data_IF_548770655298
#
_entry.id   IF_548770655298
#
_cell.length_a   1.000
_cell.length_b   1.000
_cell.length_c   1.000
_cell.angle_alpha   90.00
_cell.angle_beta   90.00
_cell.angle_gamma   90.00
#
_symmetry.space_group_name_H-M   'P 1'
#
loop_
_entity.id
_entity.type
_entity.pdbx_description
1 polymer ?
#
# COMPACT_ATOMS: atom_id res chain seq x y z
N UNK A 1 1.87 6.75 -8.16
CA UNK A 1 2.61 7.52 -9.14
C UNK A 1 3.63 6.87 -10.00
N UNK A 2 5.16 7.32 -9.08
CA UNK A 2 6.46 7.01 -9.83
C UNK A 2 6.75 5.84 -10.05
N UNK A 3 6.46 5.18 -8.57
CA UNK A 3 6.43 3.18 -8.83
C UNK A 3 5.80 2.67 -10.28
N UNK A 4 4.91 3.03 -10.29
CA UNK A 4 3.87 2.41 -11.51
C UNK A 4 4.55 2.73 -13.03
N UNK A 5 4.65 3.97 -13.10
CA UNK A 5 5.41 4.63 -14.27
C UNK A 5 6.84 3.76 -14.17
N UNK A 6 7.43 3.22 -13.13
CA UNK A 6 8.39 2.79 -12.81
C UNK A 6 8.40 1.13 -13.48
N UNK A 7 7.38 0.82 -13.49
CA UNK A 7 7.06 -0.65 -13.75
C UNK A 7 6.03 -0.77 -15.04
N UNK A 8 6.36 0.76 -15.49
CA UNK A 8 5.29 0.79 -16.82
C UNK A 8 4.01 0.66 -16.86
N UNK A 9 3.46 1.10 -15.68
CA UNK A 9 2.21 1.21 -16.24
C UNK A 9 1.24 2.65 -17.09
N UNK A 10 0.65 2.07 -17.61
CA UNK A 10 -0.29 2.96 -18.20
C UNK A 10 -1.69 3.60 -17.50
N UNK A 11 -2.01 3.35 -16.27
CA UNK A 11 -3.06 3.52 -15.63
C UNK A 11 -2.57 5.03 -15.42
N UNK A 12 -3.55 5.70 -14.88
CA UNK A 12 -3.82 7.28 -14.16
C UNK A 12 -4.07 6.47 -12.74
N UNK A 13 -2.10 6.51 -12.22
CA UNK A 13 -2.37 6.57 -10.49
C UNK A 13 -3.42 7.54 -9.89
N UNK A 14 -4.35 7.28 -8.93
CA UNK A 14 -5.09 8.53 -8.13
C UNK A 14 -4.73 7.70 -6.73
N UNK A 15 -5.05 8.13 -5.80
CA UNK A 15 -5.64 8.03 -4.16
C UNK A 15 -6.99 7.16 -4.22
N UNK A 16 -6.92 5.74 -3.48
CA UNK A 16 -7.40 5.19 -3.28
C UNK A 16 -8.68 5.27 -2.44
N UNK A 17 -8.33 6.27 -1.71
CA UNK A 17 -9.07 7.23 -0.53
C UNK A 17 -10.53 6.68 -0.58
N UNK A 18 -11.36 6.59 -1.29
CA UNK A 18 -13.09 6.19 -1.81
C UNK A 18 -13.17 5.05 -2.22
N UNK A 19 -12.10 4.11 -2.71
CA UNK A 19 -11.88 2.82 -2.99
C UNK A 19 -11.16 1.95 -2.55
N UNK A 20 -10.64 1.82 -1.22
CA UNK A 20 -10.25 1.27 -0.32
C UNK A 20 -8.99 0.72 -1.38
N UNK A 21 -8.76 0.25 -2.14
CA UNK A 21 -7.92 -0.56 -3.12
C UNK A 21 -8.02 -0.04 -4.63
N UNK A 22 -7.08 0.51 -5.43
CA UNK A 22 -7.11 0.58 -6.86
C UNK A 22 -5.93 -0.21 -7.24
N UNK A 23 -6.53 -0.94 -8.51
CA UNK A 23 -5.25 -2.32 -9.02
C UNK A 23 -4.94 -1.66 -10.45
N UNK A 24 -3.75 -1.62 -10.49
CA UNK A 24 -3.09 -0.47 -11.68
C UNK A 24 -1.94 -2.35 -12.57
N UNK A 25 -2.24 -2.20 -13.95
CA UNK A 25 -1.80 -2.86 -14.26
C UNK A 25 -0.04 -2.86 -14.94
N UNK A 26 0.55 -3.48 -14.72
CA UNK A 26 1.96 -2.86 -15.03
C UNK A 26 2.38 -4.32 -15.95
N UNK A 27 3.92 -4.47 -16.56
CA UNK A 27 4.57 -5.17 -17.60
C UNK A 27 5.28 -6.50 -16.27
N UNK A 28 5.38 -6.30 -15.25
CA UNK A 28 5.82 -7.06 -13.64
C UNK A 28 4.33 -7.66 -12.89
N UNK A 29 3.28 -7.46 -13.26
CA UNK A 29 2.24 -7.60 -12.70
C UNK A 29 1.06 -6.87 -12.14
N UNK A 30 -0.17 -6.95 -11.11
CA UNK A 30 -0.76 -6.24 -10.31
C UNK A 30 -0.17 -5.49 -9.76
N UNK A 31 -0.40 -4.01 -9.45
CA UNK A 31 -0.04 -3.36 -8.58
C UNK A 31 -1.25 -2.94 -7.40
N UNK A 32 -1.44 -3.36 -6.58
CA UNK A 32 -2.57 -3.13 -5.38
C UNK A 32 -2.31 -1.69 -4.48
N UNK A 33 -3.13 -0.52 -4.93
CA UNK A 33 -2.40 0.62 -3.71
C UNK A 33 -3.55 0.59 -2.90
N UNK A 34 -3.55 0.53 -2.01
CA UNK A 34 -4.22 0.23 -0.61
C UNK A 34 -4.38 1.44 0.31
N UNK A 35 -5.36 1.97 0.82
CA UNK A 35 -5.63 3.35 1.92
C UNK A 35 -6.44 2.72 2.87
N UNK A 36 -5.63 2.19 4.13
CA UNK A 36 -6.23 2.10 5.05
C UNK A 36 -7.20 2.77 6.37
N UNK A 37 -7.08 4.03 5.84
CA UNK A 37 -7.34 4.99 6.50
C UNK A 37 -8.64 4.89 7.37
N UNK A 38 -9.63 4.41 6.55
CA UNK A 38 -10.85 4.64 6.61
C UNK A 38 -11.69 2.86 7.78
N UNK A 39 -10.45 2.01 7.65
CA UNK A 39 -10.93 0.54 8.34
C UNK A 39 -10.37 0.66 9.75
N UNK A 40 -11.53 0.62 10.66
CA UNK A 40 -11.80 0.46 12.04
C UNK A 40 -11.42 -0.65 12.48
N UNK A 41 -11.02 -1.65 12.29
CA UNK A 41 -10.74 -3.15 13.10
C UNK A 41 -10.23 -3.79 12.00
N UNK A 42 -9.34 -4.63 12.52
CA UNK A 42 -9.28 -6.00 11.69
C UNK A 42 -10.61 -6.74 11.27
N UNK A 43 -11.15 -7.28 11.66
CA UNK A 43 -12.15 -7.71 11.47
C UNK A 43 -13.12 -7.15 9.97
N UNK A 44 -13.03 -5.79 9.84
CA UNK A 44 -13.36 -5.09 8.93
C UNK A 44 -12.50 -5.19 7.52
N UNK A 45 -11.40 -5.46 7.45
CA UNK A 45 -10.07 -5.54 6.76
C UNK A 45 -10.51 -7.35 5.99
N UNK A 46 -10.53 -8.04 7.23
CA UNK A 46 -10.99 -9.58 6.89
C UNK A 46 -12.46 -9.58 5.81
N UNK A 47 -12.90 -8.86 6.63
CA UNK A 47 -14.31 -9.00 5.85
C UNK A 47 -14.54 -8.44 4.47
N UNK A 48 -13.48 -7.49 4.34
CA UNK A 48 -13.62 -6.55 2.64
C UNK A 48 -12.35 -7.85 2.12
N UNK A 49 -11.95 -8.83 2.19
CA UNK A 49 -11.16 -9.84 1.76
C UNK A 49 -9.81 -9.51 1.93
N UNK A 50 -9.20 -8.53 2.66
CA UNK A 50 -7.79 -8.19 2.62
C UNK A 50 -6.77 -9.10 2.23
N UNK A 51 -6.93 -10.62 2.73
CA UNK A 51 -5.84 -11.50 2.56
C UNK A 51 -5.39 -11.90 1.06
N UNK A 52 -6.40 -11.84 0.43
CA UNK A 52 -6.44 -12.09 -0.86
C UNK A 52 -5.46 -11.84 -1.67
N UNK A 53 -5.17 -10.00 -1.43
CA UNK A 53 -4.16 -9.72 -1.47
C UNK A 53 -2.68 -9.44 -1.32
N UNK A 54 -2.39 -10.14 -0.36
CA UNK A 54 -1.48 -10.28 0.77
C UNK A 54 -0.87 -11.18 0.16
N UNK A 55 -1.48 -11.56 -0.32
CA UNK A 55 -0.70 -14.07 -0.29
C UNK A 55 -0.34 -14.27 -1.23
N UNK A 56 -1.01 -12.99 -2.42
CA UNK A 56 -0.75 -13.58 -3.71
C UNK A 56 0.28 -13.09 -4.13
N UNK A 57 1.15 -13.36 -5.36
CA UNK A 57 2.52 -12.76 -5.74
C UNK A 57 1.88 -11.36 -6.33
N UNK A 58 1.61 -10.21 -5.87
CA UNK A 58 1.10 -9.00 -6.46
C UNK A 58 2.38 -8.16 -5.72
N UNK A 59 2.56 -6.80 -5.99
CA UNK A 59 2.41 -5.70 -5.42
C UNK A 59 2.11 -5.00 -4.81
N UNK A 60 2.37 -5.15 -3.39
CA UNK A 60 1.01 -4.52 -2.46
C UNK A 60 1.65 -2.87 -2.03
N UNK A 61 1.10 -1.88 -2.23
CA UNK A 61 1.29 -0.74 -1.36
C UNK A 61 0.36 -0.20 -0.43
N UNK A 62 0.76 -0.11 0.86
CA UNK A 62 -0.42 -0.02 1.99
C UNK A 62 -0.23 1.47 2.43
N UNK A 63 -1.11 2.10 2.43
CA UNK A 63 -1.38 3.59 2.91
C UNK A 63 -1.64 2.94 4.68
N UNK A 64 -1.91 4.25 5.64
CA UNK A 64 -1.98 3.50 7.13
C UNK A 64 -2.09 2.40 7.97
N UNK A 65 -1.00 1.44 7.20
CA UNK A 65 -1.31 -0.12 7.94
C UNK A 65 -1.72 -0.38 9.12
N UNK A 66 -1.81 0.74 9.96
CA UNK A 66 -1.76 0.42 11.35
C UNK A 66 -2.34 -0.28 11.53
N UNK A 67 -3.89 -0.78 11.57
CA UNK A 67 -4.63 -1.69 11.93
C UNK A 67 -4.47 -2.93 11.66
N UNK A 68 -4.03 -3.05 10.57
CA UNK A 68 -3.85 -4.32 9.81
C UNK A 68 -2.52 -4.57 10.31
N UNK A 69 -1.69 -4.04 10.79
CA UNK A 69 -0.18 -4.92 11.18
C UNK A 69 -0.28 -6.38 11.43
N UNK A 70 -1.16 -6.51 12.04
CA UNK A 70 -1.27 -8.18 12.07
C UNK A 70 -1.10 -9.26 11.19
N UNK A 71 -1.99 -8.75 9.96
CA UNK A 71 -2.47 -9.47 9.38
C UNK A 71 -1.35 -9.39 7.41
N UNK A 72 -0.21 -8.23 7.81
CA UNK A 72 0.86 -8.20 6.95
C UNK A 72 1.95 -9.43 7.01
N UNK A 73 2.33 -9.92 6.14
CA UNK A 73 3.38 -11.19 5.70
C UNK A 73 4.52 -11.00 6.32
N UNK A 74 5.49 -11.82 6.70
CA UNK A 74 6.39 -11.95 7.36
C UNK A 74 7.45 -10.74 7.13
N UNK A 75 7.78 -10.95 5.96
CA UNK A 75 8.61 -10.01 5.09
C UNK A 75 7.42 -8.51 4.24
N UNK A 76 8.49 -7.68 4.90
CA UNK A 76 7.49 -6.71 3.94
C UNK A 76 8.85 -5.17 4.22
N UNK A 77 8.54 -4.27 3.36
CA UNK A 77 9.13 -3.10 3.29
C UNK A 77 8.32 -2.03 4.05
N UNK A 78 8.89 -1.26 5.01
CA UNK A 78 7.95 -0.23 6.43
C UNK A 78 8.88 0.92 5.40
N UNK A 79 7.98 1.72 5.22
CA UNK A 79 8.79 3.53 4.80
C UNK A 79 7.65 4.30 5.90
N UNK A 80 8.45 4.51 5.92
CA UNK A 80 8.02 5.75 6.98
C UNK A 80 8.55 7.55 6.75
N UNK A 81 7.56 8.11 6.12
CA UNK A 81 8.06 9.31 5.61
C UNK A 81 7.53 10.66 6.58
N UNK A 82 8.18 11.52 7.52
CA UNK A 82 8.49 12.47 8.20
C UNK A 82 8.39 13.79 8.14
N UNK A 83 7.35 15.27 7.83
CA UNK A 83 7.70 16.12 7.70
C UNK A 83 8.60 16.95 8.83
N UNK A 84 9.79 17.52 7.90
CA UNK A 84 10.52 18.24 8.90
C UNK A 84 10.40 19.82 8.85
N UNK A 85 11.13 20.43 9.90
CA UNK A 85 10.69 21.72 10.55
C UNK A 85 11.30 22.96 9.66
N UNK A 86 11.79 22.33 8.14
CA UNK A 86 12.52 23.02 7.02
C UNK A 86 11.78 22.74 5.70
N UNK A 87 10.73 22.12 5.89
CA UNK A 87 9.34 21.74 4.84
C UNK A 87 9.86 20.19 3.86
N UNK A 88 11.03 19.59 4.60
CA UNK A 88 11.44 18.56 3.52
C UNK A 88 10.86 17.50 4.33
N UNK A 89 11.17 16.10 3.77
CA UNK A 89 10.85 15.23 4.67
C UNK A 89 11.94 14.48 4.22
N UNK A 90 11.50 13.34 6.32
CA UNK A 90 12.44 12.56 5.58
C UNK A 90 11.86 10.71 5.48
N UNK A 91 12.59 10.15 4.84
CA UNK A 91 12.33 8.89 4.57
C UNK A 91 12.95 7.83 5.10
N UNK A 92 12.70 7.06 6.14
CA UNK A 92 13.24 5.95 6.56
C UNK A 92 12.66 4.98 6.28
N UNK A 93 13.57 3.45 5.98
CA UNK A 93 13.10 2.42 5.13
C UNK A 93 13.55 1.19 5.96
N UNK A 94 12.62 0.41 6.42
CA UNK A 94 12.99 -0.77 7.79
C UNK A 94 12.43 -2.31 6.55
N UNK A 95 13.45 -3.08 6.10
CA UNK A 95 12.97 -4.40 6.34
C UNK A 95 12.95 -5.43 6.83
N UNK A 96 11.69 -6.26 7.19
CA UNK A 96 11.32 -6.87 7.93
C UNK A 96 11.64 -8.19 7.23
#
# INVERSE_FOLDING_TARGET
QTVCELLHSTDVVVSPTFSLINPYQTDKGTIYHMDMYRIKSVEEAIDFGIEEYLWEDHFCFIEWPQIIEELLPEKFVRIRISQQADETRLIQIHVK
#
